data_IF_784576734116
#
_entry.id   IF_784576734116
#
_cell.length_a   1.000
_cell.length_b   1.000
_cell.length_c   1.000
_cell.angle_alpha   90.00
_cell.angle_beta   90.00
_cell.angle_gamma   90.00
#
_symmetry.space_group_name_H-M   'P 1'
#
loop_
_entity.id
_entity.type
_entity.pdbx_description
1 polymer ?
2 water ?
#
# COMPACT_ATOMS: atom_id res chain seq x y z
N UNK A 24 -18.75 4.00 -10.86
CA UNK A 24 -17.71 3.93 -9.84
C UNK A 24 -17.39 2.48 -9.48
N UNK A 25 -18.12 1.55 -10.10
CA UNK A 25 -17.88 0.14 -9.87
C UNK A 25 -16.45 -0.24 -10.24
N UNK A 26 -15.95 0.27 -11.37
CA UNK A 26 -14.58 -0.02 -11.75
C UNK A 26 -13.56 0.57 -10.79
N UNK A 27 -13.79 1.80 -10.35
CA UNK A 27 -12.95 2.36 -9.29
C UNK A 27 -12.97 1.47 -8.06
N UNK A 28 -14.16 0.96 -7.68
CA UNK A 28 -14.24 0.09 -6.53
C UNK A 28 -13.47 -1.21 -6.69
N UNK A 29 -13.51 -1.80 -7.89
CA UNK A 29 -12.65 -2.96 -8.15
C UNK A 29 -11.20 -2.60 -7.91
N UNK A 30 -10.74 -1.50 -8.50
CA UNK A 30 -9.34 -1.13 -8.38
C UNK A 30 -8.97 -0.81 -6.94
N UNK A 31 -9.86 -0.13 -6.22
CA UNK A 31 -9.53 0.24 -4.85
C UNK A 31 -9.41 -1.00 -3.98
N UNK A 32 -10.35 -1.94 -4.11
CA UNK A 32 -10.22 -3.17 -3.37
C UNK A 32 -8.93 -3.90 -3.75
N UNK A 33 -8.62 -3.98 -5.05
CA UNK A 33 -7.44 -4.75 -5.45
C UNK A 33 -6.14 -4.14 -4.91
N UNK A 34 -6.06 -2.81 -4.87
CA UNK A 34 -4.88 -2.17 -4.28
C UNK A 34 -4.68 -2.60 -2.84
N UNK A 35 -5.77 -2.70 -2.06
CA UNK A 35 -5.63 -3.16 -0.69
C UNK A 35 -5.27 -4.63 -0.63
N UNK A 36 -5.91 -5.44 -1.48
CA UNK A 36 -5.73 -6.89 -1.41
C UNK A 36 -4.38 -7.35 -1.93
N UNK A 37 -3.78 -6.59 -2.85
CA UNK A 37 -2.50 -6.99 -3.45
C UNK A 37 -1.26 -6.53 -2.67
N UNK A 38 -1.43 -5.73 -1.62
CA UNK A 38 -0.27 -5.26 -0.85
C UNK A 38 0.60 -6.41 -0.35
N UNK A 39 0.06 -7.46 0.27
CA UNK A 39 0.96 -8.57 0.68
C UNK A 39 1.73 -9.18 -0.47
N UNK A 40 1.08 -9.38 -1.62
CA UNK A 40 1.79 -9.95 -2.76
C UNK A 40 2.92 -9.04 -3.20
N UNK A 41 2.69 -7.72 -3.12
CA UNK A 41 3.70 -6.77 -3.55
C UNK A 41 4.93 -6.77 -2.65
N UNK A 42 4.74 -6.90 -1.33
CA UNK A 42 5.86 -6.69 -0.42
C UNK A 42 6.43 -7.96 0.17
N UNK A 43 5.76 -9.11 0.01
CA UNK A 43 6.25 -10.33 0.59
C UNK A 43 5.73 -10.54 2.00
N UNK A 44 5.82 -11.78 2.50
CA UNK A 44 5.14 -12.11 3.75
C UNK A 44 5.75 -11.48 5.00
N UNK A 45 7.07 -11.29 5.05
CA UNK A 45 7.68 -10.70 6.25
C UNK A 45 7.15 -9.30 6.49
N UNK A 46 7.20 -8.45 5.46
CA UNK A 46 6.68 -7.09 5.61
C UNK A 46 5.16 -7.09 5.76
N UNK A 47 4.46 -7.98 5.05
CA UNK A 47 3.01 -7.97 5.10
C UNK A 47 2.50 -8.34 6.49
N UNK A 48 3.23 -9.18 7.21
CA UNK A 48 2.77 -9.59 8.52
C UNK A 48 2.79 -8.42 9.50
N UNK A 49 3.59 -7.39 9.23
CA UNK A 49 3.80 -6.28 10.15
C UNK A 49 3.20 -4.97 9.64
N UNK A 50 2.39 -5.03 8.60
CA UNK A 50 1.73 -3.86 8.03
C UNK A 50 0.30 -4.24 7.70
N UNK A 51 -0.54 -3.23 7.52
CA UNK A 51 -1.93 -3.50 7.17
C UNK A 51 -2.41 -2.39 6.26
N UNK A 52 -2.80 -2.71 5.03
CA UNK A 52 -3.35 -1.68 4.14
C UNK A 52 -4.71 -1.26 4.65
N UNK A 53 -4.89 0.05 4.81
CA UNK A 53 -6.09 0.55 5.48
C UNK A 53 -7.08 1.27 4.57
N UNK A 54 -6.60 2.06 3.62
CA UNK A 54 -7.49 2.90 2.85
C UNK A 54 -6.81 3.24 1.54
N UNK A 55 -7.58 3.24 0.47
CA UNK A 55 -7.11 3.75 -0.80
C UNK A 55 -8.20 4.65 -1.36
N UNK A 56 -7.82 5.88 -1.69
CA UNK A 56 -8.79 6.87 -2.10
C UNK A 56 -8.02 8.02 -2.73
N UNK A 57 -8.57 8.57 -3.81
CA UNK A 57 -7.89 9.67 -4.46
C UNK A 57 -6.52 9.32 -4.99
N UNK A 58 -6.23 8.04 -5.19
CA UNK A 58 -4.94 7.60 -5.69
C UNK A 58 -3.91 7.28 -4.63
N UNK A 59 -4.22 7.50 -3.35
CA UNK A 59 -3.27 7.32 -2.27
C UNK A 59 -3.66 6.10 -1.46
N UNK A 60 -2.68 5.20 -1.27
CA UNK A 60 -2.83 4.04 -0.40
C UNK A 60 -2.17 4.35 0.94
N UNK A 61 -2.93 4.25 2.02
CA UNK A 61 -2.38 4.37 3.37
C UNK A 61 -2.21 2.98 3.94
N UNK A 62 -0.99 2.69 4.39
CA UNK A 62 -0.65 1.42 5.01
C UNK A 62 -0.29 1.70 6.46
N UNK A 63 -0.93 1.00 7.39
CA UNK A 63 -0.59 1.14 8.80
C UNK A 63 0.62 0.27 9.12
N UNK A 64 1.50 0.79 9.96
CA UNK A 64 2.74 0.13 10.34
C UNK A 64 2.81 0.18 11.85
N UNK A 65 3.64 -0.70 12.42
CA UNK A 65 3.58 -0.88 13.86
C UNK A 65 4.25 0.24 14.64
N UNK A 66 5.27 0.89 14.09
CA UNK A 66 5.93 1.93 14.87
C UNK A 66 6.60 2.93 13.95
N UNK A 67 7.14 3.96 14.59
CA UNK A 67 7.69 5.10 13.89
C UNK A 67 8.90 4.71 13.05
N UNK A 68 9.78 3.86 13.59
CA UNK A 68 10.99 3.54 12.83
C UNK A 68 10.65 2.73 11.57
N UNK A 69 9.77 1.74 11.69
CA UNK A 69 9.37 0.98 10.50
C UNK A 69 8.73 1.91 9.46
N UNK A 70 7.89 2.84 9.91
CA UNK A 70 7.29 3.78 8.96
C UNK A 70 8.36 4.58 8.23
N UNK A 71 9.39 5.01 8.96
CA UNK A 71 10.46 5.75 8.31
C UNK A 71 11.18 4.89 7.28
N UNK A 72 11.61 3.68 7.66
CA UNK A 72 12.35 2.85 6.71
C UNK A 72 11.49 2.47 5.51
N UNK A 73 10.19 2.25 5.72
CA UNK A 73 9.29 1.99 4.60
C UNK A 73 9.19 3.20 3.69
N UNK A 74 9.04 4.40 4.28
CA UNK A 74 8.95 5.62 3.48
C UNK A 74 10.20 5.84 2.62
N UNK A 75 11.39 5.54 3.16
CA UNK A 75 12.60 5.83 2.39
C UNK A 75 12.70 4.99 1.12
N UNK A 76 12.04 3.84 1.06
CA UNK A 76 12.13 2.99 -0.12
C UNK A 76 10.75 2.74 -0.71
N UNK A 77 9.81 3.66 -0.48
CA UNK A 77 8.42 3.39 -0.78
C UNK A 77 8.17 3.13 -2.26
N UNK A 78 8.93 3.77 -3.16
CA UNK A 78 8.65 3.56 -4.58
C UNK A 78 9.01 2.16 -5.06
N UNK A 79 9.88 1.45 -4.33
CA UNK A 79 10.12 0.05 -4.68
C UNK A 79 8.85 -0.76 -4.49
N UNK A 80 8.17 -0.55 -3.36
CA UNK A 80 6.93 -1.29 -3.10
C UNK A 80 5.81 -0.82 -4.02
N UNK A 81 5.71 0.49 -4.23
CA UNK A 81 4.66 1.03 -5.09
C UNK A 81 4.81 0.51 -6.50
N UNK A 82 6.04 0.39 -6.99
CA UNK A 82 6.25 -0.13 -8.34
C UNK A 82 5.79 -1.58 -8.44
N UNK A 83 6.13 -2.41 -7.46
CA UNK A 83 5.65 -3.79 -7.50
C UNK A 83 4.13 -3.87 -7.37
N UNK A 84 3.54 -3.09 -6.46
CA UNK A 84 2.09 -3.08 -6.36
C UNK A 84 1.45 -2.69 -7.70
N UNK A 85 2.00 -1.67 -8.37
CA UNK A 85 1.37 -1.20 -9.60
C UNK A 85 1.52 -2.20 -10.72
N UNK A 86 2.58 -3.00 -10.71
CA UNK A 86 2.72 -4.05 -11.71
C UNK A 86 1.67 -5.13 -11.52
N UNK A 87 1.36 -5.45 -10.26
CA UNK A 87 0.31 -6.42 -9.95
C UNK A 87 -1.07 -5.88 -10.28
N UNK A 88 -1.31 -4.58 -10.02
CA UNK A 88 -2.59 -3.97 -10.35
C UNK A 88 -2.82 -3.95 -11.85
N UNK A 89 -1.79 -3.69 -12.62
CA UNK A 89 -1.91 -3.66 -14.05
C UNK A 89 -2.19 -2.26 -14.58
N UNK A 90 -1.93 -2.11 -15.88
CA UNK A 90 -2.07 -0.83 -16.55
C UNK A 90 -3.48 -0.30 -16.39
N UNK A 91 -3.59 0.96 -15.96
CA UNK A 91 -4.87 1.60 -15.77
C UNK A 91 -5.43 1.50 -14.37
N UNK A 92 -4.88 0.62 -13.53
CA UNK A 92 -5.38 0.44 -12.17
C UNK A 92 -4.35 0.85 -11.13
N UNK A 93 -3.38 1.68 -11.50
CA UNK A 93 -2.27 1.96 -10.60
C UNK A 93 -2.69 2.89 -9.46
N UNK A 94 -1.92 2.80 -8.37
CA UNK A 94 -1.98 3.71 -7.24
C UNK A 94 -0.94 4.80 -7.46
N UNK A 95 -1.27 6.03 -7.06
CA UNK A 95 -0.40 7.17 -7.32
C UNK A 95 0.59 7.44 -6.20
N UNK A 96 0.19 7.22 -4.96
CA UNK A 96 1.02 7.55 -3.82
C UNK A 96 0.86 6.48 -2.76
N UNK A 97 1.95 6.19 -2.06
CA UNK A 97 1.96 5.24 -0.97
C UNK A 97 2.41 5.98 0.28
N UNK A 98 1.61 5.91 1.34
CA UNK A 98 1.92 6.61 2.58
C UNK A 98 1.76 5.65 3.75
N UNK A 99 2.54 5.87 4.80
CA UNK A 99 2.55 4.98 5.94
C UNK A 99 2.09 5.71 7.19
N UNK A 100 1.24 5.05 7.95
CA UNK A 100 0.66 5.66 9.14
C UNK A 100 0.97 4.83 10.38
N UNK A 101 1.09 5.51 11.52
CA UNK A 101 1.29 4.88 12.82
C UNK A 101 0.17 5.31 13.75
N UNK A 102 -0.49 4.34 14.36
CA UNK A 102 -1.53 4.65 15.32
C UNK A 102 -0.93 5.30 16.55
N UNK A 103 -1.69 6.20 17.17
CA UNK A 103 -1.10 6.95 18.27
C UNK A 103 -1.14 6.19 19.57
N UNK A 104 -2.09 5.27 19.70
CA UNK A 104 -2.33 4.55 20.95
C UNK A 104 -1.39 3.37 21.14
#
# INVERSE_FOLDING_TARGET
MTRSRRSGPLDMSTLMGATLGKGKLGYGVQRARALLLWPQAVGPEIARMTRPRSVQGGTLFVEVRDSAAAHHLTMQRHHFLKRLNELLGAGQEVSELRFSVGHIR
#
